data_IF_781365450196
#
_entry.id   IF_781365450196
#
_cell.length_a   1.000
_cell.length_b   1.000
_cell.length_c   1.000
_cell.angle_alpha   90.00
_cell.angle_beta   90.00
_cell.angle_gamma   90.00
#
_symmetry.space_group_name_H-M   'P 1'
#
loop_
_entity.id
_entity.type
_entity.pdbx_description
1 polymer ?
#
# COMPACT_ATOMS: atom_id res chain seq x y z
N UNK A 1 16.83 -11.67 4.11
CA UNK A 1 16.28 -10.23 3.71
C UNK A 1 15.96 -10.86 1.82
N UNK A 2 14.94 -9.91 1.70
CA UNK A 2 14.03 -9.59 0.36
C UNK A 2 14.06 -8.52 -0.67
N UNK A 3 14.57 -8.15 -1.97
CA UNK A 3 14.54 -7.11 -2.51
C UNK A 3 13.37 -7.57 -3.82
N UNK A 4 12.28 -6.75 -3.40
CA UNK A 4 11.23 -6.71 -4.60
C UNK A 4 11.75 -5.48 -5.72
N UNK A 5 12.24 -5.66 -6.28
CA UNK A 5 12.88 -4.86 -7.80
C UNK A 5 11.58 -4.60 -8.59
N UNK A 6 10.87 -5.26 -8.64
CA UNK A 6 9.13 -5.53 -9.17
C UNK A 6 8.43 -5.84 -8.14
N UNK A 7 7.67 -4.95 -8.26
CA UNK A 7 6.21 -5.39 -7.29
C UNK A 7 5.52 -6.63 -7.65
N UNK A 8 4.90 -7.33 -6.99
CA UNK A 8 4.36 -8.64 -6.64
C UNK A 8 2.51 -7.99 -7.52
N UNK A 9 2.44 -9.04 -8.33
CA UNK A 9 0.76 -8.38 -9.49
C UNK A 9 -0.23 -8.44 -8.03
N UNK A 10 -0.28 -9.15 -6.94
CA UNK A 10 -1.38 -9.43 -5.95
C UNK A 10 -0.92 -9.31 -4.61
N UNK A 11 -1.21 -9.13 -3.85
CA UNK A 11 -0.65 -9.03 -2.28
C UNK A 11 -0.83 -10.33 -1.65
N UNK A 12 -1.11 -11.34 -2.05
CA UNK A 12 -0.62 -12.76 -1.74
C UNK A 12 0.47 -13.22 -2.53
N UNK A 13 0.79 -12.91 -3.68
CA UNK A 13 2.02 -13.12 -4.18
C UNK A 13 3.36 -12.36 -2.95
N UNK A 14 3.01 -10.88 -2.70
CA UNK A 14 3.76 -10.42 -2.41
C UNK A 14 3.78 -10.84 -1.17
N UNK A 15 3.06 -11.65 -0.35
CA UNK A 15 3.27 -12.16 1.02
C UNK A 15 4.33 -13.30 0.76
N UNK A 16 4.03 -14.24 -0.12
CA UNK A 16 4.34 -15.47 -0.23
C UNK A 16 5.73 -14.84 -0.56
N UNK A 17 6.75 -14.16 -0.87
CA UNK A 17 7.70 -13.38 -1.39
C UNK A 17 8.26 -13.06 -0.13
N UNK A 18 7.83 -12.18 0.48
CA UNK A 18 8.41 -11.53 1.93
C UNK A 18 8.44 -12.49 2.56
N UNK A 19 7.79 -13.77 3.18
CA UNK A 19 7.55 -15.00 3.77
C UNK A 19 8.78 -15.56 3.99
N UNK A 20 9.82 -15.37 3.04
CA UNK A 20 10.97 -15.97 2.86
C UNK A 20 12.57 -15.36 3.48
N UNK A 21 11.69 -14.35 4.41
CA UNK A 21 12.62 -13.70 4.94
C UNK A 21 12.43 -13.75 6.78
N UNK A 22 13.45 -13.55 7.47
CA UNK A 22 13.20 -14.23 9.00
C UNK A 22 13.11 -15.59 9.13
N UNK A 23 14.69 -16.02 9.72
CA UNK A 23 14.68 -17.68 10.30
C UNK A 23 15.45 -17.22 11.66
N UNK A 24 14.97 -17.99 12.67
CA UNK A 24 15.44 -18.22 14.08
C UNK A 24 15.31 -16.74 14.78
N UNK A 25 14.05 -16.38 15.05
CA UNK A 25 14.21 -15.00 16.01
C UNK A 25 14.43 -13.76 15.65
N UNK A 26 15.19 -13.94 14.27
CA UNK A 26 14.77 -12.29 13.32
C UNK A 26 13.76 -11.98 12.31
N UNK A 27 13.34 -10.94 12.50
CA UNK A 27 11.85 -10.41 11.94
C UNK A 27 12.17 -10.63 10.07
N UNK A 28 13.61 -10.61 9.55
CA UNK A 28 13.49 -10.40 8.48
C UNK A 28 13.67 -8.84 8.22
N UNK A 29 14.01 -8.69 6.97
CA UNK A 29 13.75 -7.44 5.96
C UNK A 29 13.45 -7.99 4.64
N UNK A 30 12.20 -6.88 4.44
CA UNK A 30 11.77 -6.90 2.77
C UNK A 30 12.16 -5.50 2.20
N UNK A 31 12.71 -5.16 1.36
CA UNK A 31 12.56 -3.75 0.56
C UNK A 31 11.73 -3.95 -0.80
N UNK A 32 10.73 -2.81 -1.39
CA UNK A 32 10.47 -3.17 -2.50
C UNK A 32 10.11 -2.29 -3.40
N UNK A 33 10.44 -2.04 -4.23
CA UNK A 33 10.54 -0.56 -5.55
C UNK A 33 8.87 -0.51 -5.77
N UNK A 34 7.96 0.51 -6.22
CA UNK A 34 6.67 0.90 -6.65
C UNK A 34 7.11 1.77 -7.18
N UNK A 35 6.17 1.70 -8.24
CA UNK A 35 5.87 2.28 -9.63
C UNK A 35 4.57 2.75 -9.81
N UNK A 36 4.01 3.72 -10.65
CA UNK A 36 2.52 3.88 -10.64
C UNK A 36 2.05 3.10 -11.41
N UNK A 37 2.21 1.74 -12.01
CA UNK A 37 1.87 0.72 -12.65
C UNK A 37 1.43 -0.33 -11.94
N UNK A 38 1.86 -0.14 -10.42
CA UNK A 38 1.80 -0.99 -9.33
C UNK A 38 0.35 -0.58 -8.22
N UNK A 39 -0.39 0.36 -8.72
CA UNK A 39 -1.27 1.21 -7.90
C UNK A 39 -2.57 0.32 -7.43
N UNK A 40 -2.50 -1.09 -8.29
CA UNK A 40 -3.90 -1.75 -7.90
C UNK A 40 -3.84 -2.59 -6.54
N UNK A 41 -2.31 -2.32 -6.40
CA UNK A 41 -1.91 -3.09 -4.61
C UNK A 41 -1.50 -2.32 -3.59
N UNK A 42 -1.49 -0.89 -4.37
CA UNK A 42 -1.54 0.08 -2.74
C UNK A 42 -2.11 0.23 -1.51
N UNK A 43 -3.79 -0.24 -1.87
CA UNK A 43 -4.37 -0.09 -0.38
C UNK A 43 -4.44 -1.25 -0.21
N UNK A 44 -4.09 -2.51 -0.45
CA UNK A 44 -4.06 -3.77 0.00
C UNK A 44 -2.39 -3.69 0.86
N UNK A 45 -1.66 -2.74 0.07
CA UNK A 45 -0.12 -3.48 0.68
C UNK A 45 -0.09 -2.05 2.16
N UNK A 46 -0.74 -1.51 2.08
CA UNK A 46 -1.37 -0.46 3.13
C UNK A 46 -1.75 -0.99 4.35
N UNK A 47 -2.78 -1.70 3.98
CA UNK A 47 -3.34 -2.40 5.37
C UNK A 47 -2.66 -3.46 5.97
N UNK A 48 -1.74 -4.17 4.86
CA UNK A 48 -0.66 -4.87 5.45
C UNK A 48 0.23 -4.77 6.10
N UNK A 49 0.88 -3.32 5.62
CA UNK A 49 2.04 -2.64 6.55
C UNK A 49 1.18 -2.10 8.00
N UNK A 50 0.12 -1.47 7.76
CA UNK A 50 -0.54 -0.82 9.11
C UNK A 50 -1.17 -2.11 10.29
N UNK A 51 -1.27 -3.86 9.57
CA UNK A 51 -1.57 -5.01 10.40
C UNK A 51 -0.28 -5.28 10.94
N UNK A 52 0.93 -5.09 10.26
CA UNK A 52 2.14 -5.40 11.04
C UNK A 52 2.59 -4.77 12.11
N UNK A 53 2.75 -5.65 13.23
CA UNK A 53 3.55 -5.09 14.08
C UNK A 53 4.81 -4.65 14.34
N UNK A 54 5.69 -5.01 13.41
CA UNK A 54 7.17 -5.00 13.08
C UNK A 54 7.32 -4.02 11.86
N UNK A 55 6.84 -3.42 11.17
CA UNK A 55 6.44 -2.86 9.99
C UNK A 55 6.26 -1.47 10.46
N UNK A 56 6.63 -0.25 9.31
CA UNK A 56 5.90 0.81 9.60
C UNK A 56 5.37 1.46 8.16
N UNK A 57 4.40 1.33 8.24
CA UNK A 57 3.12 2.42 6.53
C UNK A 57 4.20 3.45 6.32
N UNK A 58 5.02 3.95 4.91
CA UNK A 58 5.58 4.87 5.38
C UNK A 58 4.29 6.58 4.35
N UNK A 59 4.76 6.99 4.90
CA UNK A 59 3.83 8.20 4.83
C UNK A 59 3.39 8.34 3.31
N UNK A 60 4.06 8.07 2.57
CA UNK A 60 4.02 8.35 0.53
C UNK A 60 2.82 7.57 0.04
N UNK A 61 2.72 6.15 1.19
CA UNK A 61 1.83 5.57 0.41
C UNK A 61 0.52 5.59 1.10
N UNK A 62 0.62 5.84 2.62
CA UNK A 62 -0.01 5.82 3.34
C UNK A 62 -1.22 7.07 3.02
N UNK A 63 -0.99 8.46 2.65
CA UNK A 63 -1.66 9.22 1.62
C UNK A 63 -1.42 9.33 0.12
N UNK A 64 -1.00 8.03 -0.12
CA UNK A 64 -1.48 8.06 -1.91
C UNK A 64 -2.85 8.11 -2.09
N UNK A 65 -3.47 9.00 -3.22
CA UNK A 65 -4.68 8.89 -3.52
C UNK A 65 -5.25 7.35 -3.91
N UNK A 66 -4.17 6.71 -4.78
CA UNK A 66 -4.33 4.79 -5.59
C UNK A 66 -4.44 4.29 -3.98
N UNK A 67 -3.99 4.65 -2.87
CA UNK A 67 -4.02 3.22 -1.84
C UNK A 67 -5.57 4.10 -0.95
N UNK A 68 -6.03 4.98 -1.11
CA UNK A 68 -7.76 5.48 -0.04
C UNK A 68 -8.35 4.26 -0.70
N UNK A 69 -8.82 3.67 -1.46
CA UNK A 69 -9.97 3.06 -1.36
C UNK A 69 -9.52 1.88 -2.22
N UNK A 70 -10.12 0.10 -1.81
CA UNK A 70 -9.84 -1.00 -2.84
C UNK A 70 -10.23 -0.68 -4.02
N UNK A 71 -9.24 -1.36 -4.83
CA UNK A 71 -9.34 -1.09 -6.00
C UNK A 71 -10.33 -2.37 -6.87
N UNK A 72 -11.57 -1.41 -7.57
CA UNK A 72 -12.69 -1.62 -8.45
C UNK A 72 -13.54 -1.33 -7.51
N UNK A 73 -13.58 -0.57 -6.23
CA UNK A 73 -14.44 0.26 -5.86
C UNK A 73 -15.08 1.43 -6.89
N UNK A 74 -16.25 1.26 -6.75
CA UNK A 74 -16.91 2.82 -7.51
C UNK A 74 -16.95 4.26 -6.60
N UNK A 75 -15.74 5.45 -6.70
CA UNK A 75 -16.00 6.03 -6.02
C UNK A 75 -16.74 7.12 -5.88
N UNK A 76 -17.59 7.47 -5.41
CA UNK A 76 -18.56 8.36 -5.19
C UNK A 76 -17.76 9.95 -5.06
N UNK A 77 -17.60 10.65 -6.19
CA UNK A 77 -16.78 12.03 -5.83
C UNK A 77 -17.91 12.69 -5.27
N UNK A 78 -18.22 12.89 -3.94
CA UNK A 78 -18.54 14.06 -3.60
C UNK A 78 -18.08 15.41 -3.91
N UNK A 79 -18.96 15.84 -4.65
CA UNK A 79 -19.10 17.53 -5.63
C UNK A 79 -18.58 18.27 -3.92
N UNK A 80 -17.33 19.03 -3.90
CA UNK A 80 -17.02 19.76 -3.37
C UNK A 80 -18.29 20.80 -3.39
N UNK A 81 -19.08 21.27 -2.43
CA UNK A 81 -19.77 22.45 -2.22
C UNK A 81 -18.94 24.05 -2.59
N UNK A 82 -19.10 24.37 -3.82
CA UNK A 82 -18.81 25.42 -4.00
C UNK A 82 -19.23 26.74 -2.92
N UNK A 83 -18.56 27.26 -1.70
CA UNK A 83 -18.54 27.86 -0.81
C UNK A 83 -18.98 29.28 -1.78
N UNK A 84 -20.29 29.38 -2.29
CA UNK A 84 -20.57 30.66 -2.74
C UNK A 84 -20.86 32.03 -1.35
N UNK A 85 -19.81 32.70 -1.76
CA UNK A 85 -19.77 34.00 -0.78
C UNK A 85 -20.50 35.15 -1.39
N UNK A 86 -21.78 34.98 -0.71
CA UNK A 86 -22.82 36.41 -1.24
C UNK A 86 -21.80 37.97 -0.18
N UNK A 87 -21.97 38.84 -0.94
CA UNK A 87 -21.51 40.05 -0.50
C UNK A 87 -22.58 40.40 0.61
#
# INVERSE_FOLDING_TARGET
MVLNYDMAKSIEDYTHRIGRTGRAGKTGLAITFLTKDDSVVFYDLKQLLLESPVSSCPSELLNHPDAQHKPGTVVQKKRKDETIYTN
#
